data_IF_365653350634
#
_entry.id   IF_365653350634
#
_cell.length_a   1.000
_cell.length_b   1.000
_cell.length_c   1.000
_cell.angle_alpha   90.00
_cell.angle_beta   90.00
_cell.angle_gamma   90.00
#
_symmetry.space_group_name_H-M   'P 1'
#
loop_
_entity.id
_entity.type
_entity.pdbx_description
1 polymer ?
#
# COMPACT_ATOMS: atom_id res chain seq x y z
N UNK A 1 11.68 -5.85 10.29
CA UNK A 1 11.34 -6.61 8.82
C UNK A 1 12.35 -5.86 8.01
N UNK A 2 12.83 -6.42 7.23
CA UNK A 2 13.12 -5.85 6.02
C UNK A 2 12.74 -5.88 4.95
N UNK A 3 12.27 -4.48 4.38
CA UNK A 3 11.75 -4.31 3.30
C UNK A 3 11.96 -4.43 2.00
N UNK A 4 11.39 -5.40 0.99
CA UNK A 4 12.37 -5.70 -0.16
C UNK A 4 12.21 -4.39 -0.97
N UNK A 5 12.48 -4.32 -2.68
CA UNK A 5 11.94 -3.52 -3.27
C UNK A 5 10.73 -3.36 -4.04
N UNK A 6 9.62 -4.96 -3.74
CA UNK A 6 8.48 -5.02 -4.33
C UNK A 6 7.86 -4.47 -2.89
N UNK A 7 7.90 -4.57 -1.72
CA UNK A 7 7.31 -4.46 -0.89
C UNK A 7 6.87 -2.58 -0.87
N UNK A 8 8.12 -1.97 -1.22
CA UNK A 8 8.45 -0.33 -1.40
C UNK A 8 7.64 -0.01 -2.29
N UNK A 9 7.80 -0.49 -3.68
CA UNK A 9 7.06 -0.13 -4.86
C UNK A 9 5.31 -0.21 -4.49
N UNK A 10 5.14 -1.32 -3.53
CA UNK A 10 3.63 -1.74 -3.27
C UNK A 10 3.04 -0.14 -2.36
N UNK A 11 3.80 0.35 -1.29
CA UNK A 11 3.82 0.88 -0.73
C UNK A 11 3.71 2.40 -1.00
N UNK A 12 4.62 2.69 -1.72
CA UNK A 12 4.32 4.18 -2.68
C UNK A 12 3.90 4.35 -3.60
N UNK A 13 3.03 3.24 -4.08
CA UNK A 13 1.95 2.73 -5.32
C UNK A 13 1.02 3.05 -5.06
N UNK A 14 0.47 2.47 -3.57
CA UNK A 14 -0.62 2.90 -3.02
C UNK A 14 -1.10 4.09 -2.65
N UNK A 15 -0.05 4.47 -2.31
CA UNK A 15 0.10 5.84 -1.85
C UNK A 15 -0.22 7.21 -2.75
N UNK A 16 0.54 6.85 -4.34
CA UNK A 16 0.03 7.19 -5.19
C UNK A 16 -1.81 7.36 -5.67
N UNK A 17 -2.12 6.14 -5.82
CA UNK A 17 -3.64 6.01 -6.10
C UNK A 17 -4.24 6.43 -5.16
N UNK A 18 -3.71 6.87 -3.87
CA UNK A 18 -4.93 8.25 -3.08
C UNK A 18 -4.82 9.31 -3.37
N UNK A 19 -3.91 9.67 -4.42
CA UNK A 19 -4.11 11.00 -5.17
C UNK A 19 -5.12 11.02 -5.98
N UNK A 20 -5.76 12.31 -5.95
CA UNK A 20 -6.72 12.95 -6.78
C UNK A 20 -6.37 13.06 -8.46
N UNK A 21 -5.26 13.06 -8.28
CA UNK A 21 -4.46 13.54 -9.88
C UNK A 21 -3.72 12.18 -10.39
N UNK A 22 -3.63 11.62 -9.87
CA UNK A 22 -2.56 10.61 -10.26
C UNK A 22 -2.56 9.60 -11.14
N UNK A 23 -4.27 9.63 -11.90
CA UNK A 23 -4.75 8.45 -12.65
C UNK A 23 -5.35 9.53 -13.95
N UNK A 24 -4.83 11.02 -14.39
CA UNK A 24 -5.32 11.98 -15.45
C UNK A 24 -4.95 11.19 -16.52
N UNK A 25 -4.31 9.92 -16.76
CA UNK A 25 -4.42 9.18 -18.14
C UNK A 25 -4.60 7.72 -17.72
N UNK A 26 -5.67 7.47 -18.50
CA UNK A 26 -6.24 6.15 -18.41
C UNK A 26 -4.93 4.58 -18.61
N UNK A 27 -3.86 5.03 -19.32
CA UNK A 27 -2.81 4.33 -20.21
C UNK A 27 -1.77 3.85 -18.37
N UNK A 28 -1.37 4.99 -18.17
CA UNK A 28 -0.57 5.19 -17.07
C UNK A 28 -1.27 5.21 -15.72
N UNK A 29 -2.60 5.07 -15.55
CA UNK A 29 -3.53 4.28 -14.37
C UNK A 29 -3.20 2.78 -14.43
N UNK A 30 -3.91 2.08 -15.90
CA UNK A 30 -3.80 0.40 -15.95
C UNK A 30 -2.09 -0.10 -15.59
N UNK A 31 -1.07 0.77 -16.11
CA UNK A 31 0.00 0.34 -15.79
C UNK A 31 0.46 0.25 -14.18
N UNK A 32 0.05 1.22 -13.50
CA UNK A 32 0.35 1.30 -12.40
C UNK A 32 -0.39 0.52 -11.50
N UNK A 33 -1.73 0.15 -11.65
CA UNK A 33 -2.38 -1.16 -11.54
C UNK A 33 -1.23 -2.32 -11.45
N UNK A 34 -1.00 -2.76 -12.65
CA UNK A 34 -0.22 -3.82 -13.16
C UNK A 34 1.05 -4.29 -12.38
N UNK A 35 1.76 -3.14 -11.92
CA UNK A 35 2.52 -3.19 -11.29
C UNK A 35 2.45 -3.07 -9.66
N UNK A 36 1.36 -2.72 -9.52
CA UNK A 36 1.00 -3.29 -8.00
C UNK A 36 0.65 -4.61 -7.58
N UNK A 37 -0.14 -4.95 -9.03
CA UNK A 37 -0.02 -6.33 -8.65
C UNK A 37 0.70 -7.65 -9.17
N UNK A 38 1.71 -7.34 -9.59
CA UNK A 38 3.34 -7.91 -9.23
C UNK A 38 3.44 -7.84 -7.99
N UNK A 39 3.65 -6.46 -7.33
CA UNK A 39 4.41 -6.18 -6.17
C UNK A 39 3.65 -7.27 -5.21
N UNK A 40 2.38 -6.88 -5.01
CA UNK A 40 1.57 -7.76 -4.15
C UNK A 40 1.73 -9.02 -4.26
N UNK A 41 1.07 -9.91 -5.49
CA UNK A 41 2.00 -11.28 -5.17
C UNK A 41 3.37 -11.75 -4.73
N UNK A 42 4.34 -10.59 -5.07
CA UNK A 42 5.89 -11.16 -4.24
C UNK A 42 5.36 -10.69 -2.92
N UNK A 43 4.61 -9.41 -2.45
CA UNK A 43 4.63 -9.17 -1.06
C UNK A 43 4.33 -10.08 -0.16
N UNK A 44 3.35 -10.91 -0.88
CA UNK A 44 1.95 -12.00 0.09
C UNK A 44 2.45 -12.54 0.97
N UNK A 45 4.06 -13.58 0.66
CA UNK A 45 4.14 -13.77 2.10
C UNK A 45 4.40 -13.56 3.10
N UNK A 46 4.43 -12.03 3.32
CA UNK A 46 4.43 -11.45 4.38
C UNK A 46 3.21 -11.04 5.37
N UNK A 47 2.71 -11.64 6.32
CA UNK A 47 1.43 -11.77 7.05
C UNK A 47 0.84 -9.59 7.45
N UNK A 48 2.09 -9.05 7.76
CA UNK A 48 2.34 -7.42 8.11
C UNK A 48 1.45 -6.59 6.91
N UNK A 49 1.90 -7.32 5.92
CA UNK A 49 1.51 -6.71 4.20
C UNK A 49 -0.06 -7.01 3.59
N UNK A 50 -0.48 -8.20 4.40
CA UNK A 50 -1.79 -8.52 3.99
C UNK A 50 -2.48 -7.15 3.47
N UNK A 51 -2.99 -6.44 4.77
CA UNK A 51 -3.78 -5.08 4.26
C UNK A 51 -3.61 -4.26 3.36
N UNK A 52 -2.42 -4.37 2.75
CA UNK A 52 -1.60 -3.56 1.80
C UNK A 52 -2.38 -4.28 0.73
N UNK A 53 -1.98 -5.61 0.63
CA UNK A 53 -2.32 -6.67 -0.60
C UNK A 53 -3.49 -6.39 -1.12
N UNK A 54 -4.52 -6.58 -0.16
CA UNK A 54 -5.88 -6.78 -0.05
C UNK A 54 -6.43 -5.12 -1.11
N UNK A 55 -6.03 -4.36 -0.30
CA UNK A 55 -6.54 -2.95 -0.98
C UNK A 55 -5.36 -2.91 -2.57
N UNK A 56 -4.62 -3.60 -2.80
CA UNK A 56 -3.97 -3.71 -4.51
C UNK A 56 -4.73 -4.65 -5.20
N UNK A 57 -5.67 -5.96 -4.48
CA UNK A 57 -6.92 -6.46 -5.02
C UNK A 57 -7.79 -6.09 -5.18
N UNK A 58 -8.28 -5.22 -4.66
CA UNK A 58 -9.32 -4.19 -4.78
C UNK A 58 -9.77 -3.45 -6.17
N UNK A 59 -7.91 -2.32 -6.35
CA UNK A 59 -7.88 -1.39 -7.08
C UNK A 59 -8.32 -2.38 -8.64
N UNK A 60 -7.14 -3.58 -8.41
CA UNK A 60 -7.70 -4.34 -9.18
C UNK A 60 -8.81 -4.80 -9.68
N UNK A 61 -9.57 -5.28 -9.25
CA UNK A 61 -10.75 -5.52 -9.43
C UNK A 61 -11.83 -4.28 -9.70
N UNK A 62 -11.35 -3.13 -9.39
CA UNK A 62 -12.06 -1.87 -9.73
C UNK A 62 -10.99 -0.86 -9.96
N UNK A 63 -11.09 -0.94 -11.69
CA UNK A 63 -10.76 -0.16 -12.94
C UNK A 63 -11.06 1.23 -12.51
N UNK A 64 -12.20 1.61 -11.99
CA UNK A 64 -13.05 2.76 -11.93
C UNK A 64 -12.34 3.95 -11.31
N UNK A 65 -13.27 4.96 -11.45
CA UNK A 65 -12.64 5.68 -9.93
C UNK A 65 -12.66 5.82 -9.00
N UNK A 66 -11.28 5.89 -8.25
CA UNK A 66 -10.92 5.22 -6.66
C UNK A 66 -11.56 6.06 -5.82
N UNK A 67 -12.92 7.18 -5.83
CA UNK A 67 -13.31 7.66 -4.79
C UNK A 67 -13.32 7.09 -3.67
N UNK A 68 -13.99 6.25 -4.02
CA UNK A 68 -14.92 4.77 -3.19
C UNK A 68 -13.46 4.18 -2.59
N UNK A 69 -12.27 4.28 -3.04
CA UNK A 69 -11.06 3.29 -2.62
C UNK A 69 -10.45 3.93 -1.72
N UNK A 70 -10.00 5.09 -1.69
CA UNK A 70 -9.12 6.09 -1.08
C UNK A 70 -9.45 5.70 -0.09
N UNK A 71 -10.47 5.63 0.97
CA UNK A 71 -10.08 5.97 2.46
C UNK A 71 -9.87 4.32 3.11
N UNK A 72 -10.49 3.41 2.77
CA UNK A 72 -9.70 2.14 2.79
C UNK A 72 -8.85 2.07 2.35
N UNK A 73 -7.67 2.20 1.48
CA UNK A 73 -6.16 2.13 1.28
C UNK A 73 -5.69 3.37 2.23
N UNK A 74 -6.04 4.41 2.72
CA UNK A 74 -5.67 5.11 4.01
C UNK A 74 -5.67 4.84 4.93
N UNK A 75 -6.76 3.99 5.28
CA UNK A 75 -6.39 3.03 6.75
C UNK A 75 -5.62 2.41 6.49
N UNK A 76 -5.81 1.41 5.98
CA UNK A 76 -4.56 -0.06 5.66
C UNK A 76 -2.62 0.62 5.92
N UNK A 77 -3.02 1.55 5.30
CA UNK A 77 -1.47 2.63 5.08
C UNK A 77 -1.43 3.03 6.98
N UNK A 78 -2.12 3.75 7.39
CA UNK A 78 -2.23 3.98 8.72
C UNK A 78 -1.72 3.20 9.58
N UNK A 79 -2.55 1.48 9.18
CA UNK A 79 -2.61 0.43 10.47
C UNK A 79 -1.19 -0.38 10.25
N UNK A 80 -0.37 -0.16 8.95
CA UNK A 80 0.97 -1.00 8.44
C UNK A 80 1.99 0.31 9.23
N UNK A 81 1.59 1.50 9.18
CA UNK A 81 2.82 2.53 10.10
C UNK A 81 2.40 2.98 11.87
N UNK A 82 0.95 2.00 11.83
CA UNK A 82 1.27 1.89 13.57
C UNK A 82 2.27 0.50 13.99
N UNK A 83 1.90 -0.56 13.56
CA UNK A 83 2.82 -1.64 13.42
C UNK A 83 4.29 -1.31 13.08
N UNK A 84 4.54 -0.84 12.38
CA UNK A 84 6.18 -0.12 12.45
C UNK A 84 6.69 0.45 13.64
N UNK A 85 5.80 1.48 13.87
CA UNK A 85 6.16 1.97 14.99
C UNK A 85 6.37 1.36 16.37
N UNK A 86 5.20 0.34 16.61
CA UNK A 86 5.37 -0.16 17.25
C UNK A 86 6.09 -0.99 18.17
N UNK A 87 7.02 -1.35 16.96
CA UNK A 87 8.24 -2.30 17.31
C UNK A 87 9.48 -1.26 18.03
N UNK A 88 9.23 0.13 17.59
CA UNK A 88 10.42 1.06 18.15
C UNK A 88 9.61 1.65 19.35
N UNK A 89 8.61 1.36 19.59
CA UNK A 89 7.58 2.21 20.89
C UNK A 89 8.31 1.91 21.94
N UNK A 90 8.66 0.57 22.24
CA UNK A 90 9.27 -0.06 23.72
C UNK A 90 11.01 0.51 23.46
N UNK A 91 11.62 0.48 22.97
CA UNK A 91 12.87 1.41 22.73
C UNK A 91 13.20 3.07 23.30
N UNK A 92 11.63 3.25 22.31
CA UNK A 92 11.53 4.79 22.63
C UNK A 92 11.45 5.15 24.07
N UNK A 93 10.32 4.33 24.74
CA UNK A 93 9.87 4.40 26.23
C UNK A 93 11.24 4.16 26.97
N UNK A 94 12.40 3.90 26.88
CA UNK A 94 13.62 3.13 27.59
C UNK A 94 14.56 4.24 27.82
N UNK A 95 14.70 5.02 26.13
CA UNK A 95 15.51 5.56 26.06
C UNK A 95 15.31 7.18 27.08
N UNK A 96 15.52 7.04 28.07
CA UNK A 96 15.95 8.67 29.03
C UNK A 96 16.80 8.22 29.43
#
# INVERSE_FOLDING_TARGET
>A
MKLSHYDRAMIHGLEIMTRPHAGAEPENHEMMVRILGICAERSSAYPQLQPLVREVQRISDNRGPHSGIIYPIQLAMNEFDRMCMAVHWDAAKKGK
#
